data_IF_650420167456
#
_entry.id   IF_650420167456
#
_cell.length_a   1.000
_cell.length_b   1.000
_cell.length_c   1.000
_cell.angle_alpha   90.00
_cell.angle_beta   90.00
_cell.angle_gamma   90.00
#
_symmetry.space_group_name_H-M   'P 1'
#
loop_
_entity.id
_entity.type
_entity.pdbx_description
1 polymer ?
#
# COMPACT_ATOMS: atom_id res chain seq x y z
N UNK A 1 -7.40 21.55 42.17
CA UNK A 1 -7.49 20.30 40.33
C UNK A 1 -8.13 19.26 40.56
N UNK A 2 -8.93 18.82 39.78
CA UNK A 2 -9.66 17.14 40.05
C UNK A 2 -8.82 16.47 39.98
N UNK A 3 -8.85 15.19 40.82
CA UNK A 3 -7.82 13.96 40.21
C UNK A 3 -8.58 13.47 39.25
N UNK A 4 -8.00 13.07 37.91
CA UNK A 4 -8.31 12.46 36.79
C UNK A 4 -8.84 10.76 36.86
N UNK A 5 -10.13 10.53 37.30
CA UNK A 5 -10.31 8.95 37.43
C UNK A 5 -9.41 7.58 36.22
N UNK A 6 -9.09 8.39 35.29
CA UNK A 6 -7.81 7.64 34.70
C UNK A 6 -6.60 7.39 35.09
N UNK A 7 -6.50 8.45 36.47
CA UNK A 7 -5.41 8.44 37.26
C UNK A 7 -4.97 7.72 38.64
N UNK A 8 -6.29 7.55 39.19
CA UNK A 8 -6.30 6.67 40.00
C UNK A 8 -6.10 5.08 40.31
N UNK A 9 -5.66 4.56 41.44
CA UNK A 9 -5.17 3.48 41.57
C UNK A 9 -6.07 2.47 41.41
N UNK A 10 -7.19 3.00 41.21
CA UNK A 10 -8.87 2.07 41.12
C UNK A 10 -8.38 1.86 39.64
N UNK A 11 -8.61 2.95 39.13
CA UNK A 11 -8.85 3.08 37.48
C UNK A 11 -7.42 2.32 36.62
N UNK A 12 -6.28 2.21 37.45
CA UNK A 12 -5.33 1.56 36.77
C UNK A 12 -5.38 0.47 37.16
N UNK A 13 -5.72 -0.26 38.11
CA UNK A 13 -5.92 -1.91 38.39
C UNK A 13 -7.09 -2.63 37.38
N UNK A 14 -8.48 -1.39 37.59
CA UNK A 14 -9.10 -2.11 36.01
C UNK A 14 -8.83 -2.41 34.70
N UNK A 15 -7.54 -1.43 34.53
CA UNK A 15 -7.47 -1.43 32.92
C UNK A 15 -6.40 -2.64 33.18
N UNK A 16 -5.37 -3.10 34.22
CA UNK A 16 -4.39 -3.93 34.45
C UNK A 16 -5.30 -5.81 33.97
N UNK A 17 -6.39 -5.52 34.77
CA UNK A 17 -7.24 -6.65 34.70
C UNK A 17 -8.03 -6.48 33.75
N UNK A 18 -9.22 -5.56 32.81
CA UNK A 18 -9.18 -5.94 31.40
C UNK A 18 -8.59 -6.36 30.53
N UNK A 19 -7.02 -5.91 30.61
CA UNK A 19 -6.15 -6.18 30.00
C UNK A 19 -5.56 -7.89 29.83
N UNK A 20 -5.84 -7.93 30.61
CA UNK A 20 -5.36 -9.85 31.37
C UNK A 20 -4.28 -9.53 31.48
N UNK A 21 -3.30 -8.46 32.59
CA UNK A 21 -1.80 -8.46 32.58
C UNK A 21 -1.45 -9.15 33.71
N UNK A 22 -2.43 -9.45 34.73
CA UNK A 22 -2.08 -10.36 36.10
C UNK A 22 -2.37 -12.38 35.30
N UNK A 23 -3.34 -12.24 34.16
CA UNK A 23 -3.91 -13.50 34.17
C UNK A 23 -2.33 -14.70 33.64
N UNK A 24 -2.63 -15.89 33.80
CA UNK A 24 -1.58 -16.91 33.70
C UNK A 24 -2.21 -16.88 32.05
N UNK A 25 -0.92 -17.20 31.15
CA UNK A 25 -1.33 -17.48 29.83
C UNK A 25 -1.01 -16.45 29.16
N UNK A 26 -2.16 -16.35 27.86
CA UNK A 26 -2.05 -15.64 26.77
C UNK A 26 -0.39 -15.46 26.19
N UNK A 27 -1.25 -13.82 25.03
CA UNK A 27 0.21 -13.28 24.72
C UNK A 27 0.65 -12.24 25.17
N UNK A 28 1.68 -12.04 25.85
CA UNK A 28 2.41 -11.19 26.86
C UNK A 28 2.66 -9.90 25.78
N UNK A 29 2.97 -9.59 24.37
CA UNK A 29 2.97 -8.43 23.63
C UNK A 29 1.20 -7.99 23.16
N UNK A 30 0.29 -9.07 23.22
CA UNK A 30 -0.83 -8.41 23.39
C UNK A 30 -1.72 -8.14 24.34
N UNK A 31 -0.89 -8.24 25.45
CA UNK A 31 -1.75 -7.99 26.81
C UNK A 31 -0.89 -6.62 26.74
N UNK A 32 0.50 -6.23 26.43
CA UNK A 32 0.75 -4.84 26.73
C UNK A 32 0.01 -4.10 25.62
N UNK A 33 0.12 -4.36 24.34
CA UNK A 33 -0.54 -3.29 23.58
C UNK A 33 -2.07 -3.08 23.64
N UNK A 34 -3.06 -4.06 24.53
CA UNK A 34 -4.06 -3.34 24.76
C UNK A 34 -4.31 -3.09 26.04
N UNK A 35 -3.51 -2.96 26.84
CA UNK A 35 -3.20 -2.22 27.89
C UNK A 35 -2.91 -0.91 27.27
N UNK A 36 -2.44 -0.57 26.62
CA UNK A 36 -1.84 0.46 25.92
C UNK A 36 -3.20 1.33 25.15
N UNK A 37 -3.50 0.87 24.56
CA UNK A 37 -4.64 0.97 24.11
C UNK A 37 -5.84 1.70 24.73
N UNK A 38 -6.35 0.71 25.81
CA UNK A 38 -7.27 0.69 27.17
C UNK A 38 -6.68 2.50 27.96
N UNK A 39 -6.03 2.14 28.11
CA UNK A 39 -5.08 3.35 28.93
C UNK A 39 -5.34 4.75 28.13
N UNK A 40 -5.08 4.38 26.45
CA UNK A 40 -5.11 5.82 25.84
C UNK A 40 -6.31 6.32 25.58
N UNK A 41 -7.48 5.41 25.41
CA UNK A 41 -8.71 5.37 25.14
C UNK A 41 -9.66 5.93 26.37
N UNK A 42 -8.96 5.74 27.69
CA UNK A 42 -9.69 6.21 28.45
C UNK A 42 -9.04 7.91 28.80
N UNK A 43 -8.01 7.96 28.48
CA UNK A 43 -7.63 9.40 28.52
C UNK A 43 -8.43 10.00 27.54
N UNK A 44 -8.24 9.56 26.45
CA UNK A 44 -9.50 10.61 25.54
C UNK A 44 -10.40 10.67 25.88
N UNK A 45 -11.02 9.67 26.53
CA UNK A 45 -12.87 9.81 26.90
C UNK A 45 -12.51 10.90 28.11
N UNK A 46 -11.71 11.20 28.97
CA UNK A 46 -11.64 11.87 30.17
C UNK A 46 -11.25 13.50 29.63
N UNK A 47 -10.42 13.68 28.79
CA UNK A 47 -9.58 14.86 28.41
C UNK A 47 -10.60 15.48 27.53
N UNK A 48 -11.64 14.79 26.25
CA UNK A 48 -12.77 15.37 25.13
C UNK A 48 -13.82 15.24 25.69
N UNK A 49 -13.99 14.60 27.09
CA UNK A 49 -15.58 14.52 27.50
C UNK A 49 -16.56 13.82 27.05
N UNK A 50 -16.04 13.09 26.31
CA UNK A 50 -16.24 12.19 25.55
C UNK A 50 -17.93 11.48 26.12
N UNK A 51 -19.22 11.85 25.00
CA UNK A 51 -20.47 11.39 25.79
C UNK A 51 -21.03 9.96 25.80
N UNK A 52 -21.72 9.02 26.17
CA UNK A 52 -22.30 7.67 25.72
C UNK A 52 -22.47 7.74 24.41
N UNK A 53 -23.20 8.83 24.01
CA UNK A 53 -23.62 8.90 22.65
C UNK A 53 -22.80 8.55 21.46
N UNK A 54 -21.22 9.22 21.63
CA UNK A 54 -20.61 9.63 20.65
C UNK A 54 -19.26 8.11 20.81
N UNK A 55 -19.31 7.73 21.90
CA UNK A 55 -18.73 6.14 22.09
C UNK A 55 -19.78 5.23 21.19
N UNK A 56 -20.59 5.12 21.31
CA UNK A 56 -21.74 4.15 20.95
C UNK A 56 -21.99 4.46 19.34
N UNK A 57 -21.56 5.63 18.86
CA UNK A 57 -21.28 6.41 17.59
C UNK A 57 -20.24 5.46 16.96
N UNK A 58 -18.98 5.55 17.48
CA UNK A 58 -17.64 5.02 17.34
C UNK A 58 -17.69 3.16 17.02
N UNK A 59 -18.24 2.75 18.26
CA UNK A 59 -18.59 1.50 17.76
C UNK A 59 -19.56 0.84 17.12
N UNK A 60 -20.73 1.72 16.63
CA UNK A 60 -21.09 1.43 15.52
C UNK A 60 -20.34 1.40 14.15
N UNK A 61 -19.85 2.70 14.66
CA UNK A 61 -18.71 2.98 13.14
C UNK A 61 -17.48 2.05 12.58
N UNK A 62 -17.04 1.33 13.89
CA UNK A 62 -16.53 0.33 13.85
C UNK A 62 -16.93 -1.05 12.91
N UNK A 63 -18.39 -1.34 13.27
CA UNK A 63 -19.04 -2.00 12.35
C UNK A 63 -19.33 -2.05 10.94
N UNK A 64 -19.65 -1.03 10.82
CA UNK A 64 -19.98 -0.32 9.60
C UNK A 64 -18.23 -0.51 8.66
N UNK A 65 -17.52 -0.15 8.85
CA UNK A 65 -16.41 -0.29 8.37
C UNK A 65 -15.69 -1.71 8.51
N UNK A 66 -16.22 -2.93 9.57
CA UNK A 66 -15.98 -4.27 9.35
C UNK A 66 -16.80 -4.97 7.84
N UNK A 67 -18.25 -4.14 8.11
CA UNK A 67 -18.75 -4.94 6.86
C UNK A 67 -19.24 -4.07 5.54
N UNK A 68 -18.09 -3.53 5.70
CA UNK A 68 -17.51 -2.75 3.81
C UNK A 68 -16.04 -3.46 3.96
N UNK A 69 -15.58 -4.28 4.84
CA UNK A 69 -14.41 -4.23 4.48
C UNK A 69 -13.33 -3.16 4.12
N UNK A 70 -13.45 -1.62 4.77
CA UNK A 70 -12.80 -0.42 4.67
C UNK A 70 -11.70 -0.48 5.88
N UNK A 71 -11.56 -1.13 7.00
CA UNK A 71 -10.48 -1.10 7.96
C UNK A 71 -9.46 -0.42 7.46
N UNK A 72 -8.91 -1.28 6.19
CA UNK A 72 -7.53 -1.36 5.74
C UNK A 72 -7.41 -0.15 5.06
N UNK A 73 -8.65 0.49 4.08
CA UNK A 73 -8.54 1.57 3.44
C UNK A 73 -8.58 3.07 4.74
N UNK A 74 -9.70 2.94 5.44
CA UNK A 74 -9.26 4.16 6.55
C UNK A 74 -7.51 4.17 7.67
N UNK A 75 -6.81 3.21 7.59
CA UNK A 75 -6.22 3.16 7.76
C UNK A 75 -4.79 3.52 7.18
N UNK A 76 -5.02 3.98 5.72
CA UNK A 76 -4.32 3.91 4.99
C UNK A 76 -4.66 6.03 4.95
N UNK A 77 -6.16 6.20 4.92
CA UNK A 77 -6.43 7.52 4.99
C UNK A 77 -6.43 8.29 5.90
N UNK A 78 -6.16 7.86 7.57
CA UNK A 78 -5.37 8.39 8.72
C UNK A 78 -3.91 8.20 8.58
N UNK A 79 -3.22 7.65 7.55
CA UNK A 79 -1.98 7.85 7.92
C UNK A 79 -1.08 6.60 8.44
N UNK A 80 -1.57 6.23 9.07
CA UNK A 80 -1.39 4.70 9.74
C UNK A 80 -0.02 4.20 9.15
N UNK A 81 -0.61 3.59 7.91
CA UNK A 81 0.18 2.72 7.52
C UNK A 81 1.88 3.70 6.66
N UNK A 82 1.69 4.86 6.37
CA UNK A 82 2.53 5.70 6.28
C UNK A 82 3.47 6.40 7.06
N UNK A 83 2.49 6.29 8.60
CA UNK A 83 3.72 6.15 9.72
C UNK A 83 4.42 5.14 10.04
N UNK A 84 3.92 3.94 9.57
CA UNK A 84 5.07 2.45 9.90
C UNK A 84 6.05 2.69 8.82
N UNK A 85 6.13 3.32 7.70
CA UNK A 85 6.89 3.34 6.76
C UNK A 85 8.31 4.59 7.07
N UNK A 86 7.62 5.50 7.83
CA UNK A 86 8.33 6.95 8.56
C UNK A 86 9.32 5.87 9.44
N UNK A 87 8.87 5.26 10.25
CA UNK A 87 9.37 4.20 11.74
C UNK A 87 10.36 3.50 10.82
N UNK A 88 10.32 2.60 10.13
CA UNK A 88 11.05 1.67 8.88
C UNK A 88 12.46 2.43 8.69
N UNK A 89 11.87 3.51 7.90
CA UNK A 89 12.99 4.43 7.17
C UNK A 89 14.07 5.61 8.62
N UNK A 90 13.32 5.70 9.42
CA UNK A 90 14.11 5.96 10.77
C UNK A 90 14.80 5.20 11.52
N UNK A 91 14.58 4.05 11.45
CA UNK A 91 15.25 2.88 11.67
C UNK A 91 16.46 2.57 10.68
N UNK A 92 16.43 2.61 9.91
CA UNK A 92 17.73 2.67 8.93
C UNK A 92 18.32 4.04 8.37
N UNK A 93 18.01 4.77 8.48
CA UNK A 93 18.85 5.95 8.68
C UNK A 93 19.73 5.67 9.86
N UNK A 94 18.82 5.17 11.51
CA UNK A 94 20.23 4.96 12.75
C UNK A 94 20.90 4.18 12.24
N UNK A 95 20.76 2.82 11.46
CA UNK A 95 21.48 1.64 11.19
C UNK A 95 22.81 1.89 10.13
N UNK A 96 22.60 3.26 9.83
CA UNK A 96 23.19 3.52 8.59
C UNK A 96 23.22 2.98 7.52
N UNK A 97 21.81 2.56 6.97
CA UNK A 97 21.66 1.67 6.01
C UNK A 97 21.09 2.67 4.91
N UNK A 98 21.49 3.02 4.04
CA UNK A 98 20.85 4.40 2.64
C UNK A 98 20.87 4.13 1.52
N UNK A 99 19.76 4.91 0.23
CA UNK A 99 20.04 4.46 -0.36
C UNK A 99 19.03 3.27 -0.71
N UNK A 100 18.71 2.62 -1.91
CA UNK A 100 17.63 2.02 -2.43
C UNK A 100 15.97 2.39 -2.93
N UNK A 101 15.24 1.90 -3.25
CA UNK A 101 14.22 2.43 -4.06
C UNK A 101 13.25 2.72 -2.84
N UNK A 102 12.77 3.97 -2.31
CA UNK A 102 11.72 4.32 -0.99
C UNK A 102 10.64 3.27 -1.19
N UNK A 103 10.37 2.55 0.32
CA UNK A 103 9.20 2.06 0.44
C UNK A 103 8.00 3.02 0.63
N UNK A 104 6.90 2.37 0.26
CA UNK A 104 5.72 3.13 0.37
C UNK A 104 4.56 1.92 0.54
N UNK A 105 3.23 2.95 1.42
CA UNK A 105 1.37 1.89 2.06
C UNK A 105 2.02 0.48 0.49
N UNK A 106 1.33 -0.48 1.05
CA UNK A 106 0.78 -1.41 0.49
C UNK A 106 -0.51 -1.17 -0.42
N UNK A 107 -1.08 -0.42 0.84
CA UNK A 107 -2.83 -0.60 0.50
C UNK A 107 -3.61 -2.13 0.80
N UNK A 108 -4.82 -2.12 0.31
CA UNK A 108 -5.56 -3.22 1.07
C UNK A 108 -5.98 -4.35 -0.42
N UNK A 109 -5.49 -3.98 -1.49
CA UNK A 109 -5.65 -4.55 -3.19
C UNK A 109 -5.12 -5.59 -3.78
N UNK A 110 -3.93 -5.58 -2.87
CA UNK A 110 -3.09 -6.70 -3.26
C UNK A 110 -3.58 -8.36 -3.26
N UNK A 111 -3.35 -8.50 -4.29
CA UNK A 111 -3.82 -10.35 -3.84
C UNK A 111 -2.56 -11.23 -4.76
N UNK A 112 -2.37 -12.61 -4.07
CA UNK A 112 -1.34 -13.71 -4.62
C UNK A 112 -1.79 -13.80 -6.14
N UNK A 113 -0.54 -14.72 -5.90
CA UNK A 113 -1.42 -15.97 -7.11
C UNK A 113 -1.15 -15.18 -8.76
N UNK A 114 -1.00 -13.95 -9.27
CA UNK A 114 -0.60 -13.63 -10.50
C UNK A 114 -0.01 -14.24 -11.41
N UNK A 115 -0.02 -14.68 -12.25
CA UNK A 115 0.65 -15.50 -13.40
C UNK A 115 2.29 -14.73 -13.75
N UNK A 116 3.18 -15.79 -13.15
CA UNK A 116 3.74 -15.37 -13.65
C UNK A 116 4.32 -14.95 -15.39
N UNK A 117 5.53 -14.50 -15.92
CA UNK A 117 5.96 -14.51 -17.13
C UNK A 117 7.67 -14.04 -16.74
N UNK A 118 8.54 -14.15 -17.78
CA UNK A 118 9.90 -13.67 -18.01
C UNK A 118 10.03 -12.57 -18.26
N UNK A 119 10.81 -11.79 -18.39
CA UNK A 119 11.30 -11.05 -18.85
C UNK A 119 10.07 -10.07 -19.43
N UNK A 120 9.36 -10.50 -20.04
CA UNK A 120 8.06 -9.44 -20.87
C UNK A 120 6.70 -10.04 -20.31
N UNK A 121 5.71 -9.01 -20.07
CA UNK A 121 4.36 -9.49 -20.25
C UNK A 121 3.34 -8.63 -20.80
N UNK A 122 2.19 -8.78 -20.90
CA UNK A 122 1.03 -8.21 -20.98
C UNK A 122 0.17 -7.92 -19.64
N UNK A 123 -0.05 -7.12 -19.38
CA UNK A 123 -0.99 -7.24 -17.75
C UNK A 123 -2.59 -7.05 -18.33
N UNK A 124 -2.99 -5.96 -19.29
CA UNK A 124 -4.07 -5.87 -19.45
C UNK A 124 -5.01 -6.81 -20.51
N UNK A 125 -6.22 -7.28 -19.96
CA UNK A 125 -7.12 -8.33 -21.22
C UNK A 125 -7.57 -7.68 -22.08
N UNK A 126 -7.60 -6.13 -22.92
CA UNK A 126 -7.95 -5.55 -23.67
C UNK A 126 -9.12 -5.20 -23.91
N UNK A 127 -9.63 -5.41 -22.79
CA UNK A 127 -11.17 -4.73 -22.60
C UNK A 127 -11.53 -3.58 -22.67
N UNK A 128 -10.37 -2.92 -22.02
CA UNK A 128 -10.48 -1.37 -21.37
C UNK A 128 -9.98 -0.59 -22.48
N UNK A 129 -10.79 0.57 -23.05
CA UNK A 129 -10.70 1.08 -24.23
C UNK A 129 -9.70 3.06 -23.38
N UNK A 130 -8.72 2.11 -23.11
CA UNK A 130 -7.49 3.06 -22.41
C UNK A 130 -6.28 3.19 -23.04
N UNK A 131 -5.60 3.86 -23.01
CA UNK A 131 -4.15 4.71 -23.45
C UNK A 131 -2.83 3.29 -23.29
N UNK A 132 -2.69 2.79 -24.00
CA UNK A 132 -1.71 1.91 -23.75
C UNK A 132 -0.47 2.08 -23.08
N UNK A 133 0.04 1.34 -22.41
CA UNK A 133 1.48 1.83 -21.21
C UNK A 133 2.10 0.62 -21.93
N UNK A 134 3.54 1.18 -21.99
CA UNK A 134 4.72 0.17 -22.03
C UNK A 134 5.66 1.19 -20.94
N UNK A 135 5.59 -0.08 -19.85
CA UNK A 135 7.41 0.60 -19.10
C UNK A 135 7.91 -0.89 -19.20
N UNK A 136 9.18 -0.36 -18.64
CA UNK A 136 10.41 -0.89 -18.45
C UNK A 136 11.62 -0.59 -17.43
N UNK A 137 12.48 -1.14 -17.14
CA UNK A 137 13.36 -0.86 -15.84
C UNK A 137 14.49 -1.97 -15.96
N UNK A 138 15.36 -1.74 -14.53
CA UNK A 138 15.95 -2.36 -14.45
C UNK A 138 15.87 -2.69 -12.74
N UNK A 139 16.31 -3.85 -11.67
CA UNK A 139 16.13 -4.43 -10.64
C UNK A 139 17.89 -4.50 -10.66
N UNK A 140 18.19 -3.77 -9.91
CA UNK A 140 19.90 -3.73 -9.27
C UNK A 140 20.07 -3.78 -7.67
N UNK A 141 20.78 -4.02 -7.15
CA UNK A 141 20.99 -4.09 -5.69
C UNK A 141 21.76 -2.64 -5.64
N UNK A 142 22.02 -1.89 -4.20
CA UNK A 142 22.30 -0.37 -3.89
C UNK A 142 23.65 -0.07 -4.34
N UNK A 143 24.55 -1.27 -4.83
CA UNK A 143 25.87 -1.03 -5.59
C UNK A 143 25.80 -0.52 -7.16
N UNK A 144 24.72 -0.95 -7.26
CA UNK A 144 24.37 -0.66 -8.84
C UNK A 144 24.51 -2.22 -9.56
N UNK A 145 24.59 -3.26 -9.13
CA UNK A 145 25.00 -4.59 -9.45
C UNK A 145 23.24 -5.09 -9.42
N UNK A 146 22.99 -5.64 -11.42
CA UNK A 146 21.87 -6.15 -11.77
C UNK A 146 21.12 -7.48 -11.14
N UNK A 147 20.17 -7.21 -10.94
CA UNK A 147 20.05 -8.52 -9.90
C UNK A 147 18.70 -9.33 -10.66
N UNK A 148 19.75 -10.42 -11.63
CA UNK A 148 18.86 -11.49 -12.08
C UNK A 148 17.95 -12.18 -11.34
N UNK A 149 16.70 -12.91 -12.23
CA UNK A 149 15.98 -13.32 -11.75
C UNK A 149 15.05 -12.86 -10.26
N UNK A 150 15.05 -11.62 -10.54
CA UNK A 150 13.98 -10.90 -9.21
C UNK A 150 12.99 -11.21 -9.96
N UNK A 151 11.67 -11.58 -8.79
CA UNK A 151 10.24 -10.97 -9.13
C UNK A 151 9.99 -9.51 -9.15
N UNK A 152 9.42 -8.76 -10.00
CA UNK A 152 8.58 -7.92 -9.95
C UNK A 152 6.68 -8.37 -9.86
N UNK A 153 6.69 -7.77 -9.04
CA UNK A 153 5.27 -8.40 -8.28
C UNK A 153 4.43 -7.28 -8.78
N UNK A 154 3.30 -6.54 -9.84
CA UNK A 154 2.85 -5.64 -10.45
C UNK A 154 1.32 -6.02 -10.20
N UNK A 155 -0.07 -4.33 -9.65
CA UNK A 155 -0.69 -4.50 -9.66
C UNK A 155 -1.16 -2.82 -9.60
N UNK A 156 -2.05 -2.57 -10.60
CA UNK A 156 -2.94 -1.37 -10.34
C UNK A 156 -4.15 -1.12 -10.97
N UNK A 157 -4.66 -0.17 -11.23
CA UNK A 157 -6.30 0.35 -11.19
C UNK A 157 -6.37 0.21 -12.49
N UNK A 158 -7.77 0.11 -13.26
CA UNK A 158 -7.99 0.05 -14.51
C UNK A 158 -8.37 1.81 -14.50
N UNK A 159 -9.16 2.07 -15.67
CA UNK A 159 -9.55 3.81 -16.59
C UNK A 159 -10.38 3.87 -15.73
N UNK A 160 -11.41 3.40 -14.86
CA UNK A 160 -12.29 3.44 -13.71
C UNK A 160 -12.25 3.43 -12.75
N UNK A 161 -10.74 3.25 -11.97
CA UNK A 161 -9.96 3.55 -11.03
C UNK A 161 -10.57 1.90 -10.24
N UNK A 162 -10.79 1.25 -10.90
CA UNK A 162 -11.24 -0.01 -10.59
C UNK A 162 -10.35 -1.35 -10.13
N UNK A 163 -10.02 -2.32 -9.20
CA UNK A 163 -9.33 -3.18 -9.42
C UNK A 163 -9.43 -4.75 -9.75
N UNK A 164 -8.84 -5.12 -10.58
CA UNK A 164 -9.79 -6.77 -10.70
C UNK A 164 -9.52 -7.66 -9.40
N UNK A 165 -10.75 -8.67 -9.67
CA UNK A 165 -10.70 -9.59 -8.40
C UNK A 165 -12.25 -8.95 -7.02
N UNK A 166 -11.83 -7.44 -7.51
CA UNK A 166 -12.91 -6.73 -6.21
C UNK A 166 -14.03 -6.22 -7.65
N UNK A 167 -13.93 -6.12 -8.81
CA UNK A 167 -14.50 -5.69 -10.04
C UNK A 167 -14.94 -6.79 -10.39
N UNK A 168 -15.89 -7.14 -10.44
CA UNK A 168 -16.40 -8.55 -11.60
C UNK A 168 -16.54 -8.64 -13.09
N UNK A 169 -16.33 -7.44 -13.18
CA UNK A 169 -16.79 -7.02 -14.85
C UNK A 169 -14.93 -7.18 -15.08
N UNK A 170 -14.06 -7.53 -14.58
CA UNK A 170 -12.38 -7.80 -15.03
C UNK A 170 -12.30 -9.12 -15.15
N UNK A 171 -11.44 -9.40 -15.36
CA UNK A 171 -11.14 -10.99 -15.33
C UNK A 171 -10.32 -10.84 -14.34
N UNK A 172 -10.11 -12.07 -13.64
CA UNK A 172 -9.49 -12.31 -12.46
C UNK A 172 -8.28 -11.75 -12.53
N UNK A 173 -7.28 -11.66 -12.81
CA UNK A 173 -5.75 -11.25 -13.23
C UNK A 173 -5.19 -10.48 -13.72
N UNK A 174 -6.34 -9.28 -14.48
CA UNK A 174 -6.19 -8.54 -15.19
C UNK A 174 -5.60 -6.90 -14.49
N UNK A 175 -4.53 -6.27 -14.89
CA UNK A 175 -3.67 -5.57 -14.62
C UNK A 175 -2.83 -5.69 -13.65
N UNK A 176 -3.10 -7.51 -13.60
CA UNK A 176 -1.91 -7.38 -12.22
C UNK A 176 -1.03 -8.79 -13.05
N UNK A 177 0.28 -8.95 -12.27
CA UNK A 177 1.58 -9.97 -13.29
C UNK A 177 2.90 -9.87 -12.35
N UNK A 178 3.34 -10.92 -12.03
CA UNK A 178 4.85 -11.19 -11.59
C UNK A 178 5.77 -11.80 -12.47
N UNK A 179 6.92 -10.53 -13.42
CA UNK A 179 7.62 -10.97 -14.07
C UNK A 179 9.23 -11.06 -13.42
N UNK A 180 9.90 -12.67 -13.84
CA UNK A 180 10.83 -12.82 -13.70
C UNK A 180 12.31 -11.79 -14.50
N UNK A 181 13.06 -11.16 -13.79
CA UNK A 181 13.91 -10.19 -14.53
C UNK A 181 14.94 -11.16 -15.28
N UNK A 182 15.98 -10.58 -16.53
CA UNK A 182 16.40 -11.39 -17.13
C UNK A 182 17.74 -11.40 -16.47
N UNK A 183 18.69 -12.26 -17.27
CA UNK A 183 20.03 -12.21 -16.48
C UNK A 183 20.45 -10.89 -17.00
N UNK A 184 20.73 -9.85 -17.19
CA UNK A 184 20.48 -8.54 -16.75
C UNK A 184 19.86 -7.56 -15.90
N UNK A 185 18.97 -8.10 -14.85
CA UNK A 185 18.14 -7.79 -14.40
C UNK A 185 16.77 -6.74 -15.36
N UNK A 186 16.93 -6.63 -16.36
CA UNK A 186 15.88 -6.06 -16.61
C UNK A 186 14.44 -6.53 -16.88
N UNK A 187 13.29 -5.96 -16.69
CA UNK A 187 11.78 -6.31 -16.24
C UNK A 187 10.96 -5.26 -17.64
N UNK A 188 10.27 -5.58 -18.38
CA UNK A 188 9.43 -4.80 -19.41
C UNK A 188 8.49 -5.30 -19.29
N UNK A 189 7.22 -4.60 -19.58
CA UNK A 189 5.65 -4.69 -19.58
C UNK A 189 4.76 -4.12 -20.33
N UNK A 190 3.75 -3.95 -21.12
CA UNK A 190 3.03 -3.83 -21.51
C UNK A 190 1.73 -3.50 -20.66
N UNK A 191 0.94 -2.61 -20.18
CA UNK A 191 -0.35 -2.37 -19.62
C UNK A 191 -1.33 -1.27 -20.19
N UNK A 192 -2.30 -0.52 -19.22
CA UNK A 192 -2.84 0.66 -19.73
C UNK A 192 -2.42 1.44 -18.52
N UNK A 193 -2.54 3.11 -19.04
CA UNK A 193 -2.49 4.01 -18.55
C UNK A 193 -2.98 4.05 -17.44
N UNK A 194 -3.17 3.90 -15.74
CA UNK A 194 -4.43 3.70 -14.72
C UNK A 194 -5.15 5.28 -14.90
N UNK A 195 -5.96 5.13 -14.25
CA UNK A 195 -6.67 6.37 -13.58
C UNK A 195 -6.20 6.60 -12.01
N UNK A 196 -6.37 7.67 -11.60
CA UNK A 196 -6.62 7.94 -10.11
C UNK A 196 -7.73 7.37 -9.99
N UNK A 197 -8.14 7.32 -8.54
CA UNK A 197 -9.40 6.79 -8.07
C UNK A 197 -9.90 7.35 -6.33
N UNK A 198 -10.93 7.29 -6.32
CA UNK A 198 -11.77 7.51 -4.63
C UNK A 198 -11.56 6.63 -3.66
N UNK A 199 -12.30 6.50 -2.17
CA UNK A 199 -12.47 6.22 -1.39
C UNK A 199 -14.18 5.91 -2.28
N UNK A 200 -15.05 4.60 -1.54
CA UNK A 200 -16.25 4.62 -2.17
C UNK A 200 -17.04 5.36 -1.72
N UNK A 201 -17.88 6.39 -2.66
CA UNK A 201 -18.53 7.75 -1.59
C UNK A 201 -19.68 7.59 -0.85
N UNK A 202 -20.30 6.29 -0.80
CA UNK A 202 -21.10 6.27 0.68
C UNK A 202 -20.49 5.09 1.12
N UNK A 203 -19.02 5.11 1.89
CA UNK A 203 -18.59 4.17 2.44
C UNK A 203 -18.48 4.64 3.56
N UNK A 204 -17.68 3.75 4.62
CA UNK A 204 -17.65 5.09 6.20
C UNK A 204 -16.12 5.64 6.09
N UNK A 205 -15.31 4.70 5.42
CA UNK A 205 -13.66 5.91 4.91
C UNK A 205 -14.40 7.66 4.50
N UNK A 206 -14.71 7.38 3.35
CA UNK A 206 -15.67 9.01 2.91
C UNK A 206 -16.09 9.59 3.75
N UNK A 207 -17.29 8.78 4.69
CA UNK A 207 -18.20 9.79 5.73
C UNK A 207 -16.71 10.13 6.67
N UNK A 208 -15.90 9.60 7.13
CA UNK A 208 -15.58 10.02 8.15
C UNK A 208 -14.15 11.06 7.52
N UNK A 209 -13.70 11.39 6.72
CA UNK A 209 -12.82 12.03 5.37
C UNK A 209 -13.81 13.25 5.90
N UNK A 210 -15.07 13.30 5.00
CA UNK A 210 -15.67 13.86 5.12
C UNK A 210 -16.00 15.19 6.17
N UNK A 211 -16.08 14.40 6.93
CA UNK A 211 -16.25 15.16 8.53
C UNK A 211 -14.76 15.54 8.90
N UNK A 212 -13.69 15.15 8.58
CA UNK A 212 -12.55 15.96 8.80
C UNK A 212 -12.19 17.03 7.54
N UNK A 213 -13.08 17.12 7.04
CA UNK A 213 -13.05 18.28 5.90
C UNK A 213 -11.94 17.58 4.78
N UNK A 214 -12.01 16.42 4.75
CA UNK A 214 -10.83 15.68 3.70
C UNK A 214 -11.80 15.13 2.73
N UNK A 215 -10.73 14.77 1.32
CA UNK A 215 -11.13 14.29 0.14
C UNK A 215 -10.45 12.72 0.42
N UNK A 216 -10.79 11.69 -0.18
CA UNK A 216 -10.20 10.58 -0.63
C UNK A 216 -9.90 10.40 -1.47
N UNK A 217 -9.08 10.77 -1.86
CA UNK A 217 -8.98 10.91 -3.71
C UNK A 217 -7.43 10.36 -3.68
N UNK A 218 -7.27 9.22 -4.58
CA UNK A 218 -5.06 8.91 -4.76
C UNK A 218 -5.13 9.17 -6.10
N UNK A 219 -3.83 9.56 -6.50
CA UNK A 219 -3.48 9.74 -7.59
C UNK A 219 -3.40 8.58 -8.20
N UNK A 220 -3.00 8.72 -9.96
CA UNK A 220 -2.85 7.67 -10.78
C UNK A 220 -1.38 6.60 -10.48
N UNK A 221 -1.35 5.43 -10.05
CA UNK A 221 -0.41 5.33 -9.49
C UNK A 221 -0.38 3.68 -10.02
N UNK A 222 0.99 2.81 -9.93
CA UNK A 222 1.33 1.76 -10.41
C UNK A 222 2.18 1.31 -8.73
N UNK A 223 1.35 -0.32 -8.10
CA UNK A 223 2.10 -0.85 -7.08
C UNK A 223 3.01 -1.97 -7.71
N UNK A 224 4.01 -1.95 -7.12
CA UNK A 224 5.12 -3.04 -6.96
C UNK A 224 5.17 -4.16 -5.29
N UNK A 225 5.57 -5.22 -5.52
CA UNK A 225 6.64 -5.33 -4.67
C UNK A 225 7.58 -6.21 -5.22
N UNK A 226 8.93 -5.87 -4.86
CA UNK A 226 10.03 -6.52 -5.66
C UNK A 226 10.83 -7.65 -4.25
N UNK A 227 11.58 -8.31 -5.08
CA UNK A 227 12.18 -9.69 -4.20
C UNK A 227 13.13 -9.97 -5.04
N UNK A 228 14.03 -10.27 -4.08
CA UNK A 228 15.16 -11.13 -4.98
C UNK A 228 15.94 -12.14 -3.45
N UNK A 229 16.87 -12.81 -4.36
CA UNK A 229 17.45 -13.92 -3.10
C UNK A 229 18.72 -12.38 -2.09
N UNK A 230 18.76 -12.86 -1.20
CA UNK A 230 19.81 -12.12 -0.01
C UNK A 230 19.11 -10.50 -0.15
N UNK A 231 18.18 -10.33 -0.38
CA UNK A 231 17.70 -8.81 -1.06
C UNK A 231 16.37 -8.45 0.25
N UNK A 232 16.13 -7.51 0.87
CA UNK A 232 15.17 -7.16 1.20
C UNK A 232 14.00 -7.05 -0.01
N UNK A 233 12.93 -7.46 0.73
CA UNK A 233 11.81 -7.13 0.05
C UNK A 233 10.93 -5.82 0.06
N UNK A 234 10.57 -5.00 -1.23
CA UNK A 234 10.30 -3.86 -1.41
C UNK A 234 9.03 -3.44 -1.33
N UNK A 235 8.22 -3.19 -0.91
CA UNK A 235 6.78 -2.67 -1.08
C UNK A 235 7.04 -0.92 -1.22
N UNK A 236 6.37 -1.14 -2.68
CA UNK A 236 6.86 0.51 -2.98
C UNK A 236 5.46 0.55 -4.39
N UNK A 237 5.27 1.87 -4.74
CA UNK A 237 4.13 2.39 -5.75
C UNK A 237 5.25 3.41 -6.46
N UNK A 238 4.73 3.59 -7.66
CA UNK A 238 5.32 4.94 -8.50
C UNK A 238 3.75 5.76 -8.72
N UNK A 239 3.99 6.71 -8.72
CA UNK A 239 2.85 7.92 -8.80
C UNK A 239 3.13 8.53 -10.39
N UNK A 240 1.79 8.63 -11.17
CA UNK A 240 2.00 9.11 -12.46
C UNK A 240 2.29 10.65 -12.54
N UNK A 241 3.00 11.49 -13.10
CA UNK A 241 3.67 12.82 -13.11
C UNK A 241 2.64 14.02 -13.48
N UNK A 242 1.55 13.39 -14.18
CA UNK A 242 0.41 14.24 -15.36
C UNK A 242 -0.69 14.52 -14.06
N UNK A 243 -0.97 13.39 -13.24
CA UNK A 243 -2.51 13.48 -12.45
C UNK A 243 -2.29 15.13 -11.22
N UNK A 244 -3.73 14.90 -10.80
CA UNK A 244 -3.76 16.30 -10.60
C UNK A 244 -3.89 16.02 -8.79
N UNK A 245 -4.19 15.03 -8.35
CA UNK A 245 -3.87 14.54 -6.90
C UNK A 245 -2.48 14.05 -6.65
N UNK A 246 -1.13 14.25 -7.65
CA UNK A 246 -0.01 13.72 -7.36
C UNK A 246 0.66 14.32 -5.90
N UNK A 247 0.34 15.43 -5.39
CA UNK A 247 0.71 15.63 -3.94
C UNK A 247 -0.54 16.04 -3.27
N UNK A 248 -1.19 15.69 -3.29
CA UNK A 248 -2.58 15.36 -2.16
C UNK A 248 -3.53 14.25 -2.37
N UNK A 249 -2.10 12.80 -2.37
CA UNK A 249 -2.93 11.76 -1.66
C UNK A 249 -3.71 11.88 -0.68
N UNK A 250 -4.47 11.19 -0.61
CA UNK A 250 -5.49 10.64 0.79
C UNK A 250 -4.64 10.12 2.08
N UNK A 251 -4.02 8.90 1.23
CA UNK A 251 -3.10 7.76 1.79
C UNK A 251 -1.98 8.03 1.77
N UNK A 252 -1.01 9.36 1.43
CA UNK A 252 0.26 9.95 2.05
C UNK A 252 1.32 9.14 1.46
N UNK A 253 0.65 8.27 0.12
CA UNK A 253 2.13 7.31 -0.45
C UNK A 253 2.80 8.01 -1.27
N UNK A 254 2.59 9.14 -1.65
CA UNK A 254 3.38 9.76 -2.61
C UNK A 254 4.86 10.37 -2.12
N UNK A 255 5.92 9.88 -2.68
CA UNK A 255 7.09 10.14 -2.52
C UNK A 255 7.76 10.90 -3.56
N UNK A 256 8.48 11.96 -3.65
CA UNK A 256 9.64 12.69 -4.60
C UNK A 256 10.08 11.75 -5.62
N UNK A 257 10.80 10.84 -5.26
CA UNK A 257 11.63 9.60 -5.69
C UNK A 257 10.91 8.46 -6.31
N UNK A 258 9.53 8.32 -6.09
CA UNK A 258 8.71 7.77 -7.01
C UNK A 258 7.78 8.16 -7.83
N UNK A 259 7.95 9.26 -8.16
CA UNK A 259 7.18 10.10 -8.97
C UNK A 259 7.53 9.69 -10.33
N UNK A 260 7.06 9.09 -11.26
CA UNK A 260 7.71 8.70 -12.58
C UNK A 260 6.81 9.64 -13.92
N UNK A 261 7.86 9.72 -14.80
CA UNK A 261 7.48 10.85 -15.69
C UNK A 261 7.02 9.74 -16.55
N UNK A 262 5.57 10.23 -17.28
CA UNK A 262 4.84 9.56 -17.77
C UNK A 262 5.34 10.19 -19.38
N UNK A 263 5.36 9.65 -20.49
CA UNK A 263 5.98 10.26 -21.76
C UNK A 263 5.01 9.78 -22.89
N UNK A 264 3.76 11.15 -23.22
CA UNK A 264 2.94 10.08 -24.61
C UNK A 264 3.74 10.80 -25.56
N UNK A 265 2.96 9.53 -26.56
CA UNK A 265 3.47 9.68 -28.06
C UNK A 265 2.59 8.92 -29.12
N UNK A 266 2.32 10.19 -29.90
CA UNK A 266 1.79 9.73 -31.83
C UNK A 266 2.92 9.37 -32.82
N UNK A 267 3.62 9.01 -32.43
CA UNK A 267 4.48 8.07 -33.47
C UNK A 267 3.75 6.76 -33.90
N UNK A 268 3.61 6.64 -34.88
CA UNK A 268 2.96 5.45 -35.78
C UNK A 268 3.84 4.87 -36.32
N UNK A 269 4.91 5.03 -36.25
CA UNK A 269 6.64 3.77 -36.30
C UNK A 269 6.68 3.16 -35.30
N UNK A 270 6.93 3.96 -34.21
CA UNK A 270 6.78 3.19 -32.69
C UNK A 270 5.80 2.53 -32.38
N UNK A 271 4.11 2.84 -32.68
CA UNK A 271 3.21 2.25 -32.05
C UNK A 271 3.22 0.85 -32.99
N UNK A 272 3.67 1.43 -34.32
CA UNK A 272 3.70 -0.30 -35.01
C UNK A 272 4.54 -1.34 -34.13
N UNK A 273 6.06 -0.53 -33.91
CA UNK A 273 6.59 -1.74 -33.20
C UNK A 273 6.36 -2.20 -32.01
N UNK A 274 5.52 -1.59 -31.26
CA UNK A 274 4.96 -2.31 -30.06
C UNK A 274 3.46 -2.66 -30.34
N UNK A 275 3.16 -2.81 -31.44
CA UNK A 275 1.65 -3.64 -31.89
C UNK A 275 0.33 -3.20 -31.53
N UNK A 276 0.40 -1.46 -31.35
CA UNK A 276 -0.68 -0.79 -31.01
C UNK A 276 -1.19 0.32 -31.54
N UNK A 277 -1.93 1.04 -32.43
CA UNK A 277 -2.82 1.69 -32.79
C UNK A 277 -2.72 3.07 -32.30
N UNK A 278 -2.70 4.55 -32.69
CA UNK A 278 -2.97 6.07 -32.42
C UNK A 278 -2.12 6.00 -30.77
N UNK A 279 -2.51 6.61 -29.91
CA UNK A 279 -1.29 7.09 -28.82
C UNK A 279 -1.09 6.28 -28.03
N UNK A 280 -0.09 6.30 -27.54
CA UNK A 280 0.44 5.23 -25.94
C UNK A 280 1.65 6.05 -25.48
N UNK A 281 1.49 5.84 -23.88
CA UNK A 281 2.71 6.01 -23.17
C UNK A 281 3.85 5.35 -22.86
N UNK A 282 4.60 5.95 -22.13
CA UNK A 282 6.15 5.01 -21.92
C UNK A 282 6.14 5.48 -20.65
N UNK A 283 7.08 4.59 -19.77
CA UNK A 283 7.41 4.93 -18.35
C UNK A 283 8.68 4.07 -18.11
N UNK A 284 9.97 4.86 -17.89
CA UNK A 284 11.24 4.11 -17.62
C UNK A 284 11.39 4.20 -16.19
N UNK A 285 11.61 3.30 -15.56
CA UNK A 285 11.94 3.03 -14.20
C UNK A 285 12.67 2.03 -13.58
N UNK A 286 13.71 2.33 -12.62
CA UNK A 286 14.71 1.17 -12.17
C UNK A 286 14.62 1.02 -10.48
N UNK A 287 14.52 0.05 -10.13
CA UNK A 287 14.27 -0.49 -8.88
C UNK A 287 15.79 -1.06 -8.37
N UNK A 288 16.02 -0.10 -6.96
CA UNK A 288 17.44 -1.09 -6.07
C UNK A 288 16.58 -1.49 -4.67
N UNK A 289 17.41 -2.49 -4.55
CA UNK A 289 17.17 -3.66 -3.43
C UNK A 289 18.26 -2.96 -2.42
N UNK A 290 17.91 -3.28 -1.40
CA UNK A 290 18.79 -3.37 -0.39
C UNK A 290 19.47 -4.43 0.24
N UNK A 291 20.46 -4.80 0.49
CA UNK A 291 20.59 -6.25 0.83
C UNK A 291 19.87 -6.74 2.33
N UNK A 292 19.61 -8.00 2.88
CA UNK A 292 19.11 -8.53 3.43
C UNK A 292 20.08 -8.53 4.88
N UNK A 293 19.36 -8.39 6.03
CA UNK A 293 20.90 -8.46 7.37
C UNK A 293 21.04 -9.14 7.35
N UNK A 294 20.13 -10.47 7.34
CA UNK A 294 20.32 -11.85 7.48
C UNK A 294 18.70 -12.69 6.94
N UNK A 295 19.14 -14.28 6.48
CA UNK A 295 17.93 -15.02 5.86
C UNK A 295 17.09 -14.41 6.39
N UNK A 296 16.23 -13.01 6.13
CA UNK A 296 15.09 -13.15 7.04
C UNK A 296 14.38 -14.16 6.25
N UNK A 297 13.51 -15.45 6.95
CA UNK A 297 11.93 -16.03 6.50
C UNK A 297 11.34 -14.44 6.92
N UNK A 298 11.08 -14.30 5.56
CA UNK A 298 9.90 -13.28 5.24
C UNK A 298 8.78 -13.27 5.88
N UNK A 299 7.81 -13.15 6.75
CA UNK A 299 6.96 -12.97 7.23
C UNK A 299 6.19 -12.12 6.62
N UNK A 300 5.96 -12.81 5.41
CA UNK A 300 4.75 -12.17 4.36
C UNK A 300 3.25 -11.44 5.49
N UNK A 301 3.54 -10.38 5.94
CA UNK A 301 1.97 -9.92 6.69
C UNK A 301 1.01 -10.79 5.76
N UNK A 302 0.21 -11.52 6.95
CA UNK A 302 -1.02 -12.39 6.84
C UNK A 302 -1.70 -11.95 6.41
N UNK A 303 -2.10 -11.05 5.46
CA UNK A 303 -3.61 -10.78 4.95
C UNK A 303 -4.49 -11.86 3.98
N UNK A 304 -5.38 -12.02 4.33
CA UNK A 304 -6.22 -13.25 3.59
C UNK A 304 -5.74 -13.63 2.32
N UNK A 305 -5.85 -12.33 1.56
CA UNK A 305 -5.79 -12.29 0.42
C UNK A 305 -4.36 -12.18 0.01
N UNK A 306 -3.46 -11.87 0.64
CA UNK A 306 -1.42 -12.04 0.63
C UNK A 306 -1.21 -13.41 1.01
N UNK A 307 -2.01 -14.62 1.07
CA UNK A 307 -1.33 -15.93 1.17
C UNK A 307 -1.09 -16.98 -0.31
N UNK A 308 -0.76 -17.64 -0.55
CA UNK A 308 -0.95 -18.47 -1.79
C UNK A 308 -1.40 -19.29 -1.06
N UNK A 309 -2.33 -19.86 -1.84
CA UNK A 309 -3.02 -21.40 -1.47
C UNK A 309 -2.05 -22.40 -1.52
#
# INVERSE_FOLDING_TARGET
>A
MSIRLSQTAHAQAFLEEASGHHNDGGNPRAKALIYRILRDTVNIIEDLEVTPEEFWKAVNYLNELGKNQEAGLLAAGLGLEHYLDLLMDAADEEAGKSGGTPRTIEGPLYVAGAPLSKYEARLDDGKDDAVPLFMRGQVRDTDGKPLAGAIVDVWQANTAGTYSWFDPTQSEFNLRRRIETDAQGNYRFRSIVPSGYGCPPSGPTQQLLDQLGRHGQRPAHIHFFISAPGHRHLTTQINLSDDPYLHDDFAYATRDELIAEIRFSDDQQLAREFGVQGRFAQIDFDFELQLADAPVEQKRMQRVRALED
#
